data_IF_397492892595
#
_entry.id   IF_397492892595
#
_cell.length_a   1.000
_cell.length_b   1.000
_cell.length_c   1.000
_cell.angle_alpha   90.00
_cell.angle_beta   90.00
_cell.angle_gamma   90.00
#
_symmetry.space_group_name_H-M   'P 1'
#
loop_
_entity.id
_entity.type
_entity.pdbx_description
1 polymer ?
#
# COMPACT_ATOMS: atom_id res chain seq x y z
N UNK A 1 18.36 -2.88 -36.72
CA UNK A 1 16.64 -2.88 -36.35
C UNK A 1 16.51 -1.47 -35.24
N UNK A 2 15.89 -0.38 -35.40
CA UNK A 2 16.21 1.12 -35.02
C UNK A 2 15.42 0.56 -33.82
N UNK A 3 15.85 1.31 -32.68
CA UNK A 3 15.26 1.13 -31.33
C UNK A 3 13.62 2.07 -31.51
N UNK A 4 12.86 1.82 -31.77
CA UNK A 4 11.72 2.64 -32.05
C UNK A 4 10.34 2.04 -31.32
N UNK A 5 9.87 3.06 -29.98
CA UNK A 5 9.00 3.39 -29.27
C UNK A 5 7.77 3.03 -30.12
N UNK A 6 6.15 2.35 -30.48
CA UNK A 6 5.37 2.50 -31.31
C UNK A 6 4.73 4.29 -30.75
N UNK A 7 4.42 5.14 -31.68
CA UNK A 7 4.29 6.50 -31.84
C UNK A 7 3.08 7.04 -30.69
N UNK A 8 2.45 5.75 -30.63
CA UNK A 8 0.85 5.79 -29.51
C UNK A 8 1.37 6.05 -27.92
N UNK A 9 2.44 4.93 -27.98
CA UNK A 9 2.63 4.60 -26.81
C UNK A 9 3.88 6.32 -26.29
N UNK A 10 5.24 6.03 -27.14
CA UNK A 10 5.39 7.04 -27.09
C UNK A 10 4.71 8.62 -26.16
N UNK A 11 3.56 8.92 -27.16
CA UNK A 11 2.92 9.98 -26.82
C UNK A 11 2.24 9.98 -25.42
N UNK A 12 1.98 9.04 -24.84
CA UNK A 12 1.11 8.21 -23.66
C UNK A 12 2.44 8.70 -22.54
N UNK A 13 3.40 8.07 -22.85
CA UNK A 13 4.82 8.54 -22.10
C UNK A 13 4.93 9.43 -21.41
N UNK A 14 5.37 10.33 -22.87
CA UNK A 14 5.46 12.07 -22.69
C UNK A 14 4.42 12.54 -21.99
N UNK A 15 2.88 12.46 -22.02
CA UNK A 15 1.86 12.91 -21.08
C UNK A 15 2.27 12.17 -19.43
N UNK A 16 2.42 11.56 -19.37
CA UNK A 16 2.95 10.55 -18.13
C UNK A 16 4.11 11.23 -17.74
N UNK A 17 5.20 11.99 -18.40
CA UNK A 17 6.27 12.38 -17.79
C UNK A 17 6.26 13.86 -17.54
N UNK A 18 4.94 14.17 -18.56
CA UNK A 18 4.92 15.87 -17.81
C UNK A 18 3.89 15.98 -16.63
N UNK A 19 3.49 14.82 -15.41
CA UNK A 19 3.20 14.89 -14.33
C UNK A 19 1.54 15.25 -14.52
N UNK A 20 1.02 15.15 -15.45
CA UNK A 20 -0.44 15.59 -15.67
C UNK A 20 -1.46 14.23 -15.15
N UNK A 21 -0.63 12.98 -14.88
CA UNK A 21 -1.18 12.24 -15.10
C UNK A 21 -2.27 11.27 -16.35
N UNK A 22 -2.30 10.29 -16.24
CA UNK A 22 -3.58 9.04 -17.65
C UNK A 22 -4.53 8.93 -17.45
N UNK A 23 -5.35 9.40 -18.18
CA UNK A 23 -6.78 8.53 -18.91
C UNK A 23 -6.61 7.05 -18.74
N UNK A 24 -7.94 6.76 -18.37
CA UNK A 24 -8.53 5.07 -18.45
C UNK A 24 -7.86 4.36 -19.34
N UNK A 25 -8.23 4.95 -20.75
CA UNK A 25 -7.58 4.03 -21.41
C UNK A 25 -6.08 4.26 -22.00
N UNK A 26 -5.40 5.15 -21.61
CA UNK A 26 -4.27 5.20 -21.65
C UNK A 26 -3.41 4.43 -20.60
N UNK A 27 -3.88 4.23 -19.55
CA UNK A 27 -3.08 3.32 -18.59
C UNK A 27 -4.16 1.96 -18.58
N UNK A 28 -5.17 1.03 -19.65
CA UNK A 28 -5.69 0.57 -19.72
C UNK A 28 -4.01 -0.15 -20.88
N UNK A 29 -3.67 0.63 -22.01
CA UNK A 29 -3.23 0.64 -22.94
C UNK A 29 -1.28 0.27 -22.48
N UNK A 30 -0.95 0.70 -21.58
CA UNK A 30 0.30 0.31 -20.32
C UNK A 30 -0.07 -0.86 -19.89
N UNK A 31 -1.01 -1.01 -19.33
CA UNK A 31 -1.12 -1.90 -18.66
C UNK A 31 -1.39 -3.60 -18.73
N UNK A 32 -1.48 -3.32 -20.52
CA UNK A 32 -1.66 -4.59 -21.95
C UNK A 32 -0.41 -4.74 -22.53
N UNK A 33 0.69 -3.75 -22.11
CA UNK A 33 1.91 -3.80 -22.91
C UNK A 33 2.20 -5.00 -22.94
N UNK A 34 3.24 -6.28 -23.60
CA UNK A 34 3.96 -7.63 -23.03
C UNK A 34 5.15 -7.32 -22.39
N UNK A 35 5.69 -7.79 -21.10
CA UNK A 35 6.12 -7.36 -20.22
C UNK A 35 7.64 -7.83 -20.44
N UNK A 36 7.99 -8.11 -21.79
CA UNK A 36 9.08 -8.20 -22.80
C UNK A 36 9.75 -7.15 -23.29
N UNK A 37 8.29 -6.08 -23.67
CA UNK A 37 8.57 -5.00 -24.63
C UNK A 37 9.52 -3.85 -24.35
N UNK A 38 9.90 -3.58 -25.55
CA UNK A 38 10.65 -1.93 -25.14
C UNK A 38 9.84 -0.68 -24.48
N UNK A 39 8.52 -0.73 -24.81
CA UNK A 39 7.58 0.29 -24.59
C UNK A 39 7.44 -0.21 -23.11
N UNK A 40 7.70 -1.26 -21.94
CA UNK A 40 7.61 -1.59 -20.90
C UNK A 40 8.99 -1.43 -20.29
N UNK A 41 10.20 -1.18 -21.08
CA UNK A 41 10.86 -0.68 -20.32
C UNK A 41 11.36 0.70 -20.20
N UNK A 42 10.29 1.60 -21.33
CA UNK A 42 10.59 2.49 -21.40
C UNK A 42 9.30 3.33 -20.32
N UNK A 43 8.43 2.97 -20.03
CA UNK A 43 7.33 3.08 -19.41
C UNK A 43 8.26 2.86 -17.75
N UNK A 44 8.80 2.12 -17.28
CA UNK A 44 9.75 2.05 -16.04
C UNK A 44 10.25 2.95 -15.90
N UNK A 45 11.06 2.96 -17.07
CA UNK A 45 11.90 4.58 -16.61
C UNK A 45 11.67 5.96 -16.67
N UNK A 46 10.38 6.02 -17.82
CA UNK A 46 9.26 7.27 -17.58
C UNK A 46 8.76 7.62 -16.13
N UNK A 47 8.80 6.21 -15.67
CA UNK A 47 7.56 6.21 -14.05
C UNK A 47 8.70 6.66 -13.06
N UNK A 48 9.99 5.78 -12.65
CA UNK A 48 11.23 6.49 -11.93
C UNK A 48 11.19 7.73 -12.23
N UNK A 49 12.47 8.34 -13.50
CA UNK A 49 12.09 9.58 -13.60
C UNK A 49 11.09 10.59 -13.07
N UNK A 50 10.07 10.27 -13.33
CA UNK A 50 8.56 11.44 -12.92
C UNK A 50 9.03 11.43 -11.40
N UNK A 51 9.23 10.08 -10.89
CA UNK A 51 9.42 9.91 -9.05
C UNK A 51 10.31 10.59 -8.51
N UNK A 52 11.72 10.50 -9.35
CA UNK A 52 12.76 11.16 -8.77
C UNK A 52 12.04 12.91 -9.03
N UNK A 53 11.84 13.02 -10.16
CA UNK A 53 11.59 14.88 -10.13
C UNK A 53 10.79 15.33 -8.76
N UNK A 54 9.55 14.19 -8.85
CA UNK A 54 8.76 14.84 -7.62
C UNK A 54 9.26 14.75 -6.22
N UNK A 55 9.84 13.77 -6.34
CA UNK A 55 10.26 13.05 -4.58
C UNK A 55 11.05 13.40 -4.18
N UNK A 56 11.90 13.40 -5.12
CA UNK A 56 13.40 13.89 -4.64
C UNK A 56 14.51 12.62 -4.64
N UNK A 57 15.07 12.42 -4.08
CA UNK A 57 15.76 11.03 -4.54
C UNK A 57 14.98 10.41 -2.63
N UNK A 58 14.10 10.77 -2.07
CA UNK A 58 13.30 10.57 -1.23
C UNK A 58 13.15 9.01 -1.30
N UNK A 59 13.64 7.89 -0.40
CA UNK A 59 12.78 6.82 -0.36
C UNK A 59 12.09 6.73 1.30
N UNK A 60 10.85 6.24 1.03
CA UNK A 60 10.06 5.92 2.36
C UNK A 60 9.96 4.74 3.00
N UNK A 61 9.91 4.39 4.33
CA UNK A 61 9.39 3.59 4.88
C UNK A 61 8.27 3.49 5.78
N UNK A 62 7.15 3.12 5.70
CA UNK A 62 5.87 3.44 6.20
C UNK A 62 5.99 1.52 7.65
N UNK A 63 6.54 1.83 8.64
CA UNK A 63 6.26 0.56 9.38
C UNK A 63 4.86 0.09 9.80
N UNK A 64 5.12 -1.02 9.50
CA UNK A 64 3.07 -1.95 9.89
C UNK A 64 3.48 -2.83 10.99
N UNK A 65 2.79 -2.28 11.93
CA UNK A 65 2.48 -2.94 13.12
C UNK A 65 1.22 -3.49 13.21
N UNK A 66 1.37 -5.17 12.99
CA UNK A 66 -0.04 -5.93 13.27
C UNK A 66 -0.63 -6.17 14.63
N UNK A 67 -1.58 -5.32 15.20
CA UNK A 67 -1.40 -5.30 16.49
C UNK A 67 -2.47 -6.11 17.57
N UNK A 68 -3.19 -7.29 16.27
CA UNK A 68 -4.30 -8.62 16.31
C UNK A 68 -3.98 -9.14 15.70
N UNK A 69 -3.82 -10.96 15.80
CA UNK A 69 -4.70 -11.75 15.14
C UNK A 69 -5.61 -11.92 15.61
N UNK A 70 -6.74 -12.51 15.26
CA UNK A 70 -8.09 -13.12 15.21
C UNK A 70 -8.84 -13.85 14.00
N UNK A 71 -9.93 -14.89 14.38
CA UNK A 71 -10.33 -15.35 13.31
C UNK A 71 -11.77 -14.37 12.47
N UNK A 72 -11.17 -13.49 12.15
CA UNK A 72 -11.68 -11.92 11.35
C UNK A 72 -13.20 -12.57 10.70
N UNK A 73 -14.33 -12.05 11.22
CA UNK A 73 -15.90 -12.54 10.65
C UNK A 73 -16.17 -12.25 9.30
N UNK A 74 -15.12 -10.84 8.92
CA UNK A 74 -15.31 -10.39 7.44
C UNK A 74 -14.92 -11.90 5.90
N UNK A 75 -14.01 -12.61 6.54
CA UNK A 75 -14.05 -13.91 5.43
C UNK A 75 -13.65 -13.73 4.45
N UNK A 76 -13.12 -12.10 3.92
CA UNK A 76 -11.93 -11.84 2.82
C UNK A 76 -11.59 -13.14 2.29
N UNK A 77 -11.44 -13.68 1.07
CA UNK A 77 -11.04 -14.71 0.53
C UNK A 77 -9.14 -14.56 0.28
N UNK A 78 -8.94 -13.69 0.28
CA UNK A 78 -7.36 -13.61 -0.22
C UNK A 78 -6.94 -13.45 1.69
N UNK A 79 -7.70 -13.59 2.78
CA UNK A 79 -6.50 -12.84 3.63
C UNK A 79 -6.36 -14.01 4.71
N UNK A 80 -5.18 -14.46 5.09
CA UNK A 80 -4.93 -15.55 6.49
C UNK A 80 -5.74 -15.43 7.81
N UNK A 81 -6.11 -14.09 8.10
CA UNK A 81 -6.32 -13.50 9.66
C UNK A 81 -8.23 -14.12 9.43
N UNK A 82 -8.58 -14.74 8.56
CA UNK A 82 -9.83 -14.63 8.35
C UNK A 82 -10.37 -16.11 9.57
N UNK A 83 -11.35 -15.98 9.54
CA UNK A 83 -12.35 -17.42 10.33
C UNK A 83 -12.35 -18.63 8.96
N UNK A 84 -12.45 -18.35 8.23
CA UNK A 84 -12.58 -18.97 6.78
C UNK A 84 -11.16 -19.57 6.77
N UNK A 85 -10.08 -19.52 6.87
CA UNK A 85 -8.99 -19.76 6.47
C UNK A 85 -8.13 -20.68 7.32
N UNK A 86 -9.17 -20.44 8.73
CA UNK A 86 -8.52 -21.43 10.31
C UNK A 86 -7.83 -21.56 10.32
N UNK A 87 -6.44 -20.82 9.92
CA UNK A 87 -5.46 -20.39 10.83
C UNK A 87 -5.05 -19.84 12.09
N UNK A 88 -5.79 -19.19 12.13
CA UNK A 88 -5.90 -18.43 14.04
C UNK A 88 -7.37 -18.74 14.26
N UNK A 89 -6.96 -19.89 15.08
CA UNK A 89 -8.25 -20.45 15.99
C UNK A 89 -8.24 -19.59 17.24
N UNK A 90 -8.13 -18.94 17.84
CA UNK A 90 -8.14 -17.99 18.88
C UNK A 90 -7.37 -16.91 18.60
N UNK A 91 -8.42 -15.97 19.28
CA UNK A 91 -8.01 -14.23 19.30
C UNK A 91 -6.54 -13.86 19.79
N UNK A 92 -5.52 -13.62 18.91
CA UNK A 92 -4.14 -12.91 19.91
C UNK A 92 -4.20 -11.33 19.57
N UNK A 93 -3.81 -10.95 20.62
CA UNK A 93 -3.84 -9.50 21.15
C UNK A 93 -2.47 -9.00 21.25
N UNK A 94 -1.37 -8.51 20.91
CA UNK A 94 0.01 -7.89 21.18
C UNK A 94 -0.07 -6.92 22.51
N UNK A 95 0.21 -7.28 23.49
CA UNK A 95 0.54 -6.67 24.49
C UNK A 95 0.94 -4.98 24.24
N UNK A 96 0.28 -3.99 25.00
CA UNK A 96 1.22 -2.86 24.73
C UNK A 96 2.47 -2.49 24.83
N UNK A 97 2.98 -2.83 25.70
CA UNK A 97 4.40 -3.40 25.61
C UNK A 97 5.36 -3.59 24.39
N UNK A 98 4.83 -4.45 23.69
CA UNK A 98 5.27 -4.83 22.55
C UNK A 98 5.37 -4.53 21.64
N UNK A 99 3.61 -3.88 21.47
CA UNK A 99 3.53 -2.69 20.38
C UNK A 99 4.37 -1.73 20.08
N UNK A 100 4.68 -1.31 21.68
CA UNK A 100 5.51 -0.24 22.50
C UNK A 100 7.06 -0.33 21.85
N UNK A 101 7.53 -1.58 22.19
CA UNK A 101 9.05 -1.75 21.57
C UNK A 101 8.50 -1.85 20.47
N UNK A 102 8.03 -2.43 19.44
CA UNK A 102 8.38 -2.40 17.84
C UNK A 102 8.01 -0.86 17.29
N UNK A 103 6.96 -0.34 18.24
CA UNK A 103 6.72 1.25 17.63
C UNK A 103 8.67 1.99 17.51
N UNK A 104 9.11 2.06 18.66
CA UNK A 104 10.42 2.38 19.31
C UNK A 104 11.65 1.69 18.41
N UNK A 105 11.36 0.90 18.18
CA UNK A 105 12.33 -0.24 17.04
C UNK A 105 12.21 0.99 15.70
N UNK A 106 10.76 0.80 15.41
CA UNK A 106 10.87 1.51 14.11
C UNK A 106 11.34 2.83 13.89
N UNK A 107 10.95 3.94 15.24
CA UNK A 107 11.47 4.77 15.11
C UNK A 107 12.84 5.02 15.29
N UNK A 108 13.49 4.00 15.78
CA UNK A 108 14.72 4.17 16.26
C UNK A 108 15.89 3.77 15.10
N UNK A 109 15.12 3.31 14.11
CA UNK A 109 15.68 2.58 12.39
C UNK A 109 15.35 3.80 10.91
N UNK A 110 14.47 5.30 11.99
CA UNK A 110 14.25 5.64 10.93
C UNK A 110 13.39 5.28 9.66
N UNK A 111 12.04 5.01 10.43
CA UNK A 111 10.80 4.55 9.65
C UNK A 111 9.89 6.42 9.53
N UNK A 112 9.51 6.45 8.39
CA UNK A 112 8.75 7.70 8.28
C UNK A 112 7.49 7.78 8.80
N UNK A 113 7.13 6.79 9.14
CA UNK A 113 5.56 6.72 9.68
C UNK A 113 5.62 5.34 10.34
N UNK A 114 4.27 4.88 10.84
CA UNK A 114 3.73 3.77 11.71
C UNK A 114 2.72 3.21 11.35
N UNK A 115 2.18 2.43 10.64
CA UNK A 115 0.70 1.48 9.94
C UNK A 115 0.64 1.01 11.23
N UNK A 116 -1.05 1.15 12.31
CA UNK A 116 -1.31 0.37 13.35
C UNK A 116 -2.64 -0.35 12.22
N UNK A 117 -2.68 -1.67 12.35
CA UNK A 117 -3.00 -2.44 11.35
C UNK A 117 -4.15 -3.31 12.26
N UNK A 118 -5.48 -3.18 11.97
CA UNK A 118 -6.08 -4.38 13.11
C UNK A 118 -6.75 -5.22 11.99
N UNK A 119 -7.71 -6.14 12.78
CA UNK A 119 -8.87 -7.27 11.64
C UNK A 119 -9.98 -6.41 11.83
N UNK A 120 -10.83 -6.51 11.24
CA UNK A 120 -12.05 -5.74 10.77
C UNK A 120 -12.92 -6.04 11.51
N UNK A 121 -12.65 -6.88 12.87
CA UNK A 121 -13.39 -6.61 14.01
C UNK A 121 -13.36 -6.38 15.37
N UNK A 122 -11.78 -5.43 15.48
CA UNK A 122 -11.04 -5.41 16.29
C UNK A 122 -11.83 -3.33 16.77
N UNK A 123 -11.83 -3.85 18.42
CA UNK A 123 -12.34 -2.70 19.08
C UNK A 123 -11.44 -1.25 18.54
N UNK A 124 -12.83 -0.20 18.28
CA UNK A 124 -11.93 0.78 18.00
C UNK A 124 -11.58 2.16 19.01
N UNK A 125 -12.39 1.21 20.22
CA UNK A 125 -12.16 2.42 21.27
C UNK A 125 -10.58 1.40 21.45
N UNK A 126 -10.02 0.10 21.67
CA UNK A 126 -8.76 -0.31 21.71
C UNK A 126 -8.09 0.22 20.71
N UNK A 127 -8.23 0.54 19.08
CA UNK A 127 -7.45 1.43 18.85
C UNK A 127 -6.89 2.60 18.82
N UNK A 128 -7.98 3.40 19.48
CA UNK A 128 -7.64 5.33 19.77
C UNK A 128 -6.68 5.05 21.06
N UNK A 129 -6.65 3.70 22.20
CA UNK A 129 -6.30 3.49 23.32
C UNK A 129 -4.28 3.66 22.87
N UNK A 130 -4.36 2.60 21.75
CA UNK A 130 -3.42 2.20 21.19
C UNK A 130 -2.43 3.64 20.21
N UNK A 131 -3.19 4.50 20.01
CA UNK A 131 -3.15 5.63 19.22
C UNK A 131 -2.28 6.91 20.35
N UNK A 132 -3.29 6.70 21.51
CA UNK A 132 -3.00 7.64 22.83
C UNK A 132 -1.57 7.21 22.98
N UNK A 133 -1.29 5.76 23.49
CA UNK A 133 -0.37 5.50 23.93
C UNK A 133 0.95 5.52 23.20
N UNK A 134 0.93 5.52 21.69
CA UNK A 134 2.01 5.49 20.83
C UNK A 134 2.69 7.21 20.90
N UNK A 135 1.06 7.81 20.58
CA UNK A 135 1.21 9.39 21.01
C UNK A 135 2.37 9.92 21.53
N UNK A 136 2.35 9.39 22.67
CA UNK A 136 3.00 10.20 24.02
C UNK A 136 4.44 9.18 24.16
N UNK A 137 4.58 8.43 23.58
CA UNK A 137 5.92 7.50 23.60
C UNK A 137 7.00 7.35 22.67
N UNK A 138 6.39 8.06 20.88
CA UNK A 138 7.06 8.57 19.96
C UNK A 138 6.73 9.53 19.14
N UNK A 139 7.79 9.81 17.78
CA UNK A 139 7.69 11.13 17.31
C UNK A 139 6.76 10.97 16.04
N UNK A 140 7.17 9.61 15.46
CA UNK A 140 6.63 9.05 14.09
C UNK A 140 5.63 9.58 14.21
N UNK A 141 4.76 9.86 12.64
CA UNK A 141 3.68 9.77 12.10
C UNK A 141 2.99 8.66 12.39
N UNK A 142 1.65 8.58 13.19
CA UNK A 142 1.04 7.05 13.63
C UNK A 142 -0.38 7.16 12.21
N UNK A 143 -0.42 6.44 11.69
CA UNK A 143 -1.16 5.75 10.18
C UNK A 143 -2.18 4.66 11.16
N UNK A 144 -3.85 4.94 10.97
CA UNK A 144 -5.04 3.79 11.30
C UNK A 144 -5.21 2.88 9.97
N UNK A 145 -4.59 1.88 10.08
CA UNK A 145 -5.49 0.93 9.46
C UNK A 145 -6.26 0.12 9.83
N UNK A 146 -7.74 0.23 9.70
CA UNK A 146 -8.93 -0.87 10.19
C UNK A 146 -9.76 -0.40 9.13
N UNK A 147 -11.23 -0.93 9.58
CA UNK A 147 -12.49 -0.83 9.01
C UNK A 147 -13.09 0.47 8.77
N UNK A 148 -14.22 0.61 8.13
CA UNK A 148 -15.39 1.71 7.34
C UNK A 148 -15.16 2.70 8.80
N UNK A 149 -15.11 3.69 8.68
CA UNK A 149 -15.48 4.89 9.67
C UNK A 149 -16.42 5.60 9.76
N UNK A 150 -17.19 6.32 10.50
CA UNK A 150 -18.02 7.39 10.64
C UNK A 150 -17.27 8.75 10.49
N UNK A 151 -17.93 10.01 10.31
CA UNK A 151 -17.27 11.21 10.81
C UNK A 151 -16.54 11.50 12.25
N UNK A 152 -17.52 11.00 13.10
CA UNK A 152 -17.09 11.42 14.55
C UNK A 152 -15.84 9.76 14.81
N UNK A 153 -15.87 9.26 14.77
CA UNK A 153 -14.76 7.97 14.31
C UNK A 153 -13.57 8.74 13.32
N UNK A 154 -13.36 9.08 12.68
CA UNK A 154 -12.31 9.98 11.82
C UNK A 154 -11.80 11.37 12.87
N UNK A 155 -12.82 11.99 13.64
CA UNK A 155 -12.08 12.87 14.63
C UNK A 155 -11.95 12.19 15.83
N UNK A 156 -11.99 11.04 16.42
CA UNK A 156 -11.73 10.43 17.16
C UNK A 156 -10.30 9.95 17.22
N UNK A 157 -9.94 9.52 15.74
CA UNK A 157 -8.25 9.48 15.33
C UNK A 157 -7.39 10.30 15.48
N UNK A 158 -8.14 11.57 14.85
CA UNK A 158 -7.11 12.85 14.71
C UNK A 158 -6.90 13.15 16.56
N UNK A 159 -7.88 13.03 17.27
CA UNK A 159 -7.45 13.36 18.99
C UNK A 159 -7.01 12.55 19.53
N UNK A 160 -6.83 10.84 18.93
CA UNK A 160 -5.78 9.95 19.33
C UNK A 160 -4.49 10.25 18.82
N UNK A 161 -4.23 10.83 17.96
CA UNK A 161 -3.12 11.35 17.54
C UNK A 161 -2.56 10.78 16.03
N UNK A 162 -3.58 10.01 15.47
CA UNK A 162 -3.53 9.38 13.86
C UNK A 162 -3.45 10.73 13.18
N UNK A 163 -2.38 10.72 11.97
CA UNK A 163 -2.16 11.89 11.31
C UNK A 163 -3.16 11.40 9.75
N UNK A 164 -3.25 10.39 9.70
CA UNK A 164 -4.10 9.50 8.46
C UNK A 164 -4.80 8.01 8.92
N UNK A 165 -5.34 7.47 7.53
CA UNK A 165 -5.66 6.26 7.42
C UNK A 165 -4.98 5.69 6.03
N UNK A 166 -4.54 4.59 6.26
CA UNK A 166 -4.93 3.43 5.03
C UNK A 166 -6.25 3.11 4.99
N UNK A 167 -6.52 3.34 3.76
CA UNK A 167 -8.14 2.57 3.25
C UNK A 167 -8.18 2.40 1.92
N UNK A 168 -8.28 1.45 1.52
CA UNK A 168 -8.28 1.14 -0.18
C UNK A 168 -9.89 0.02 0.03
N UNK A 169 -10.32 0.85 -1.84
CA UNK A 169 -11.22 -0.23 -2.40
C UNK A 169 -10.37 -1.32 -3.06
N UNK A 170 -10.60 -2.57 -2.71
CA UNK A 170 -10.03 -3.35 -3.00
C UNK A 170 -10.50 -4.36 -4.29
N UNK A 171 -9.52 -4.41 -5.20
CA UNK A 171 -10.21 -5.17 -6.61
C UNK A 171 -10.90 -6.86 -5.99
N UNK A 172 -12.28 -7.13 -6.54
CA UNK A 172 -12.74 -7.71 -6.20
C UNK A 172 -13.92 -7.52 -4.75
N UNK A 173 -13.97 -6.38 -4.64
CA UNK A 173 -14.79 -6.13 -3.19
C UNK A 173 -16.29 -6.43 -3.71
N UNK A 174 -16.72 -6.87 -2.18
CA UNK A 174 -18.10 -6.91 -2.57
C UNK A 174 -18.66 -8.96 -3.19
N UNK A 175 -17.49 -8.77 -3.42
CA UNK A 175 -17.43 -10.41 -4.61
C UNK A 175 -16.45 -11.60 -3.58
N UNK A 176 -15.34 -11.04 -3.27
CA UNK A 176 -14.24 -11.78 -2.78
C UNK A 176 -14.01 -11.59 -1.20
N UNK A 177 -14.96 -10.17 -0.94
CA UNK A 177 -14.93 -9.60 0.35
C UNK A 177 -16.69 -9.19 0.55
N UNK A 178 -16.91 -9.23 1.96
CA UNK A 178 -18.54 -8.77 1.94
C UNK A 178 -18.54 -7.42 2.40
N UNK A 179 -17.87 -6.90 1.90
CA UNK A 179 -17.32 -5.24 2.13
C UNK A 179 -18.33 -4.83 0.44
N UNK A 180 -18.78 -3.61 1.38
CA UNK A 180 -19.36 -2.62 0.29
C UNK A 180 -18.90 -1.90 -0.58
N UNK A 181 -18.08 -1.71 -1.57
CA UNK A 181 -17.25 -0.66 -2.25
C UNK A 181 -17.68 0.62 -2.12
N UNK A 182 -19.16 0.96 -1.93
CA UNK A 182 -19.41 2.77 -1.52
C UNK A 182 -19.23 2.97 -0.36
N UNK A 183 -19.50 1.56 0.90
CA UNK A 183 -19.06 2.47 2.26
C UNK A 183 -17.37 2.25 2.47
N UNK A 184 -16.81 1.25 1.29
CA UNK A 184 -15.35 1.89 1.42
C UNK A 184 -14.97 3.61 0.86
N UNK A 185 -15.78 4.12 -0.26
CA UNK A 185 -15.51 5.35 -1.04
C UNK A 185 -15.97 6.32 -0.07
N UNK A 186 -17.20 5.96 0.93
CA UNK A 186 -17.59 7.00 2.07
C UNK A 186 -16.38 7.21 3.19
N UNK A 187 -16.16 6.08 3.35
CA UNK A 187 -14.86 6.44 4.41
C UNK A 187 -13.65 6.99 4.03
N UNK A 188 -13.06 7.29 2.69
CA UNK A 188 -12.45 7.73 2.16
C UNK A 188 -12.73 9.44 1.94
N UNK A 189 -13.95 9.52 1.82
CA UNK A 189 -14.46 11.21 2.01
C UNK A 189 -14.46 11.38 3.40
N UNK A 190 -14.75 11.03 4.23
CA UNK A 190 -15.16 11.33 6.02
C UNK A 190 -13.30 11.48 5.81
N UNK A 191 -12.67 10.45 5.88
CA UNK A 191 -11.08 10.57 6.10
C UNK A 191 -10.86 12.20 5.37
N UNK A 192 -11.16 12.62 4.56
CA UNK A 192 -10.91 13.98 3.90
C UNK A 192 -11.41 15.26 4.25
N UNK A 193 -12.95 14.45 4.58
CA UNK A 193 -13.72 15.97 5.37
C UNK A 193 -13.01 16.44 6.87
N UNK A 194 -12.22 15.06 7.50
CA UNK A 194 -11.82 15.26 8.63
C UNK A 194 -10.12 15.88 8.83
N UNK A 195 -9.85 16.15 7.60
CA UNK A 195 -8.76 16.19 7.44
C UNK A 195 -7.41 15.41 8.11
N UNK A 196 -8.22 13.97 8.13
CA UNK A 196 -6.99 12.90 7.62
C UNK A 196 -6.31 12.58 6.39
N UNK A 197 -4.93 11.93 6.42
CA UNK A 197 -4.36 11.44 5.18
C UNK A 197 -4.77 10.63 4.80
N UNK A 198 -5.47 10.62 3.67
CA UNK A 198 -5.56 9.22 2.91
C UNK A 198 -4.55 8.08 2.21
N UNK A 199 -4.04 6.99 2.29
CA UNK A 199 -3.39 6.20 1.84
C UNK A 199 -3.91 5.07 1.52
N UNK A 200 -3.20 4.75 0.29
CA UNK A 200 -3.98 3.96 -0.34
C UNK A 200 -3.08 2.67 -1.13
N UNK A 201 -3.43 1.76 -1.17
CA UNK A 201 -2.99 0.44 -2.81
C UNK A 201 -4.12 -0.19 -3.54
N UNK A 202 -3.23 -0.08 -5.08
CA UNK A 202 -4.25 -1.36 -5.96
C UNK A 202 -4.02 -2.55 -5.26
N UNK A 203 -4.98 -3.10 -4.86
CA UNK A 203 -4.83 -4.11 -4.00
C UNK A 203 -6.26 -5.18 -3.71
N UNK A 204 -5.89 -6.82 -3.52
CA UNK A 204 -4.90 -7.43 -3.70
C UNK A 204 -5.26 -7.94 -5.29
N UNK A 205 -4.01 -7.44 -6.39
CA UNK A 205 -3.57 -7.85 -7.41
C UNK A 205 -3.11 -9.39 -7.99
N UNK A 206 -4.11 -10.34 -8.14
CA UNK A 206 -3.92 -11.27 -8.75
C UNK A 206 -4.34 -11.37 -10.33
N UNK A 207 -3.68 -12.77 -11.45
CA UNK A 207 -3.87 -12.92 -12.78
C UNK A 207 -5.67 -12.90 -13.07
N UNK A 208 -6.69 -12.83 -12.21
CA UNK A 208 -7.65 -12.74 -12.66
C UNK A 208 -8.10 -11.58 -12.92
N UNK A 209 -7.72 -10.23 -12.84
CA UNK A 209 -8.06 -8.92 -12.66
C UNK A 209 -7.90 -8.54 -14.39
N UNK A 210 -9.11 -7.82 -14.91
CA UNK A 210 -8.84 -7.12 -15.88
C UNK A 210 -7.53 -5.51 -15.40
N UNK A 211 -7.34 -5.35 -17.15
CA UNK A 211 -6.52 -3.98 -17.55
C UNK A 211 -7.37 -2.90 -16.88
N UNK A 212 -9.03 -3.18 -17.02
CA UNK A 212 -9.83 -1.86 -16.83
C UNK A 212 -9.89 -1.67 -15.30
N UNK A 213 -10.64 -3.05 -14.81
CA UNK A 213 -10.57 -2.96 -13.07
C UNK A 213 -9.55 -2.66 -12.39
N UNK A 214 -8.28 -2.59 -12.80
CA UNK A 214 -7.28 -2.07 -12.61
C UNK A 214 -6.85 -0.47 -12.83
N UNK A 215 -6.94 -0.03 -13.71
CA UNK A 215 -6.90 1.52 -14.36
C UNK A 215 -8.32 1.75 -13.39
N UNK A 216 -9.60 1.67 -12.93
CA UNK A 216 -10.66 2.09 -12.54
C UNK A 216 -9.99 2.40 -11.44
N UNK A 217 -8.95 0.92 -10.15
CA UNK A 217 -8.76 1.61 -9.11
C UNK A 217 -7.39 2.75 -9.03
N UNK A 218 -6.50 2.80 -9.97
CA UNK A 218 -5.58 3.76 -9.94
C UNK A 218 -6.60 5.08 -10.35
N UNK A 219 -7.09 5.49 -11.18
CA UNK A 219 -8.41 6.90 -11.43
C UNK A 219 -8.58 6.99 -9.91
N UNK A 220 -9.85 5.97 -9.31
CA UNK A 220 -10.26 6.44 -8.13
C UNK A 220 -8.96 6.96 -7.11
N UNK A 221 -7.86 6.57 -6.71
CA UNK A 221 -7.19 6.89 -6.14
C UNK A 221 -6.64 8.56 -6.48
N UNK A 222 -6.24 8.83 -8.10
CA UNK A 222 -6.30 10.45 -8.32
C UNK A 222 -7.13 10.98 -8.31
N UNK A 223 -8.06 10.50 -8.32
CA UNK A 223 -9.56 11.28 -8.26
C UNK A 223 -9.91 12.17 -6.76
N UNK A 224 -10.06 11.11 -5.96
CA UNK A 224 -9.66 11.49 -4.31
C UNK A 224 -8.17 11.46 -3.89
N UNK A 225 -7.27 12.22 -4.46
CA UNK A 225 -6.27 12.57 -3.87
C UNK A 225 -5.67 11.91 -2.34
N UNK A 226 -5.07 10.42 -2.96
CA UNK A 226 -4.52 9.51 -2.04
C UNK A 226 -3.00 10.54 -1.98
N UNK A 227 -2.73 10.55 -0.81
CA UNK A 227 -1.51 11.25 -0.24
C UNK A 227 -0.01 10.04 -0.58
N UNK A 228 -0.05 8.74 -0.72
CA UNK A 228 0.21 8.04 -1.62
C UNK A 228 -0.43 6.81 -2.09
N UNK A 229 0.03 6.15 -3.65
CA UNK A 229 -0.83 5.17 -4.15
C UNK A 229 0.44 4.25 -4.77
N UNK A 230 -0.08 3.05 -5.23
CA UNK A 230 0.72 2.14 -5.64
C UNK A 230 0.14 0.73 -6.04
N UNK A 231 1.21 -0.34 -6.04
CA UNK A 231 0.88 -1.40 -6.30
C UNK A 231 1.16 -2.54 -5.10
N UNK A 232 -0.01 -3.62 -4.77
CA UNK A 232 0.54 -4.63 -4.37
C UNK A 232 -0.49 -5.86 -4.50
N UNK A 233 0.67 -6.80 -5.06
CA UNK A 233 0.18 -8.06 -5.45
C UNK A 233 -0.61 -9.26 -4.27
N UNK A 234 -1.40 -9.69 -4.86
CA UNK A 234 -1.89 -11.03 -3.92
C UNK A 234 -0.84 -11.97 -3.51
N UNK A 235 -0.58 -11.85 -2.18
CA UNK A 235 0.20 -13.05 -1.99
C UNK A 235 -0.67 -14.69 -0.94
N UNK A 236 -0.69 -15.71 -1.62
CA UNK A 236 -1.25 -16.66 -1.65
C UNK A 236 -1.35 -17.50 -0.34
N UNK A 237 -1.86 -17.86 1.01
CA UNK A 237 -1.30 -18.61 1.65
C UNK A 237 -1.95 -19.98 1.65
N UNK A 238 -1.18 -21.23 1.70
CA UNK A 238 -1.70 -22.05 1.22
C UNK A 238 -2.99 -22.74 2.29
N UNK A 239 -4.02 -23.29 1.13
CA UNK A 239 -5.41 -23.40 1.21
C UNK A 239 -6.31 -21.83 1.07
N UNK A 240 -5.75 -21.11 0.52
CA UNK A 240 -6.45 -19.87 0.33
C UNK A 240 -7.42 -20.28 -1.28
N UNK A 241 -8.80 -19.83 -0.54
CA UNK A 241 -10.20 -19.97 -2.05
C UNK A 241 -9.36 -19.07 -2.97
N UNK A 242 -8.07 -18.60 -2.71
CA UNK A 242 -7.63 -17.47 -3.94
C UNK A 242 -6.34 -18.25 -5.06
N UNK A 243 -5.94 -19.30 -4.00
CA UNK A 243 -4.60 -19.87 -4.63
C UNK A 243 -4.84 -20.78 -6.05
N UNK A 244 -6.01 -21.23 -6.46
CA UNK A 244 -6.20 -21.79 -7.79
C UNK A 244 -5.86 -20.82 -9.00
N UNK A 245 -6.17 -19.43 -8.68
CA UNK A 245 -5.74 -18.15 -9.50
C UNK A 245 -3.92 -17.65 -9.53
N UNK A 246 -3.65 -18.52 -8.93
CA UNK A 246 -2.26 -17.86 -8.80
C UNK A 246 -1.97 -16.52 -8.30
N UNK A 247 -0.73 -15.87 -8.63
CA UNK A 247 0.18 -15.07 -8.36
C UNK A 247 0.71 -14.02 -9.66
N UNK A 248 0.52 -13.27 -10.05
CA UNK A 248 1.42 -12.13 -10.61
C UNK A 248 2.95 -12.40 -10.49
N UNK A 249 4.22 -12.15 -11.73
CA UNK A 249 5.10 -11.89 -10.90
C UNK A 249 5.72 -10.43 -10.65
N UNK A 250 6.64 -10.64 -10.21
CA UNK A 250 7.51 -9.53 -9.58
C UNK A 250 7.23 -7.96 -11.01
N UNK A 251 7.97 -8.83 -11.90
CA UNK A 251 7.50 -7.98 -13.17
C UNK A 251 6.56 -7.34 -13.20
N UNK A 252 5.12 -8.55 -13.66
CA UNK A 252 4.05 -8.08 -13.95
C UNK A 252 3.93 -6.79 -12.67
N UNK A 253 3.72 -7.06 -11.32
CA UNK A 253 3.61 -5.90 -10.22
C UNK A 253 4.10 -4.44 -10.96
N UNK A 254 5.77 -4.61 -11.01
CA UNK A 254 6.26 -3.68 -11.50
C UNK A 254 5.87 -2.58 -12.76
N UNK A 255 5.39 -3.40 -13.82
CA UNK A 255 4.84 -2.55 -14.65
C UNK A 255 3.55 -2.21 -14.61
N UNK A 256 2.91 -2.61 -13.16
CA UNK A 256 1.89 -2.24 -12.89
C UNK A 256 2.15 -1.09 -11.57
N UNK A 257 3.08 -1.11 -10.92
CA UNK A 257 3.65 0.07 -10.30
C UNK A 257 3.95 1.30 -11.06
N UNK A 258 4.52 1.49 -12.35
CA UNK A 258 5.18 1.74 -13.37
C UNK A 258 3.50 2.82 -13.53
N UNK A 259 2.87 1.92 -14.49
CA UNK A 259 1.67 2.81 -15.00
C UNK A 259 0.63 4.13 -13.53
N UNK A 260 0.43 2.53 -12.31
CA UNK A 260 -0.17 3.51 -11.90
C UNK A 260 0.61 4.76 -11.03
N UNK A 261 2.03 5.06 -11.07
CA UNK A 261 2.67 6.30 -10.80
C UNK A 261 2.24 7.21 -12.07
N UNK A 262 2.52 6.74 -13.14
CA UNK A 262 1.53 7.88 -14.79
C UNK A 262 0.77 8.20 -14.37
N UNK A 263 -0.14 7.61 -13.95
CA UNK A 263 -1.99 7.75 -13.39
C UNK A 263 -2.26 8.97 -12.69
N UNK A 264 -1.21 8.73 -11.56
CA UNK A 264 -1.39 9.48 -10.34
C UNK A 264 -0.59 11.00 -10.67
N UNK A 265 0.12 11.09 -11.41
CA UNK A 265 0.94 12.18 -11.77
C UNK A 265 1.65 12.90 -10.58
N UNK A 266 1.42 14.52 -10.45
CA UNK A 266 1.48 14.95 -9.51
C UNK A 266 0.86 14.72 -8.21
N UNK A 267 -0.23 13.90 -7.94
CA UNK A 267 -0.88 13.98 -7.09
C UNK A 267 -0.89 13.64 -5.74
N UNK A 268 0.33 11.91 -6.23
CA UNK A 268 0.87 11.93 -4.37
C UNK A 268 2.02 12.31 -4.29
N UNK A 269 2.03 12.04 -2.83
CA UNK A 269 3.60 12.76 -2.24
C UNK A 269 4.75 11.35 -2.15
N UNK A 270 4.68 10.20 -2.77
CA UNK A 270 5.01 8.87 -2.75
C UNK A 270 4.25 7.95 -3.51
N UNK A 271 5.25 6.71 -3.69
CA UNK A 271 4.78 5.72 -4.60
C UNK A 271 4.78 4.60 -4.53
N UNK A 272 3.86 3.82 -3.78
CA UNK A 272 4.47 2.41 -2.85
C UNK A 272 4.38 0.89 -3.85
N UNK A 273 4.98 -0.16 -3.42
CA UNK A 273 4.89 -1.42 -3.85
C UNK A 273 4.89 -2.02 -2.72
N UNK A 274 3.97 -3.21 -2.51
CA UNK A 274 4.10 -4.33 -1.63
C UNK A 274 3.64 -5.60 -2.33
N UNK A 275 5.05 -6.14 -2.67
CA UNK A 275 6.05 -6.64 -1.09
C UNK A 275 7.23 -5.68 -1.91
N UNK A 276 8.29 -5.77 -0.62
CA UNK A 276 9.85 -4.73 -1.02
C UNK A 276 10.28 -5.46 -2.18
N UNK A 277 10.68 -5.02 -3.00
CA UNK A 277 11.46 -5.82 -4.58
C UNK A 277 12.02 -4.71 -5.13
N UNK A 278 13.71 -4.93 -5.89
CA UNK A 278 14.09 -3.74 -6.25
C UNK A 278 13.61 -3.33 -8.01
N UNK A 279 12.67 -4.00 -8.81
CA UNK A 279 12.26 -3.92 -9.71
C UNK A 279 11.30 -3.23 -9.46
N UNK A 280 10.40 -2.98 -8.43
CA UNK A 280 9.57 -1.61 -8.65
C UNK A 280 9.84 -0.18 -8.32
N UNK A 281 10.88 -0.81 -7.55
CA UNK A 281 12.20 0.96 -7.12
C UNK A 281 12.78 1.30 -8.38
N UNK A 282 12.50 0.40 -9.44
CA UNK A 282 13.38 0.51 -10.73
C UNK A 282 12.20 1.14 -11.62
N UNK A 283 10.72 1.22 -11.15
CA UNK A 283 9.36 1.33 -11.92
C UNK A 283 8.94 2.27 -10.97
N UNK A 284 9.41 3.31 -10.23
CA UNK A 284 9.26 4.58 -9.97
C UNK A 284 8.42 4.45 -8.91
N UNK A 285 8.28 3.21 -7.82
CA UNK A 285 8.18 3.07 -6.38
C UNK A 285 9.04 3.54 -5.44
N UNK A 286 8.83 4.46 -4.58
CA UNK A 286 10.32 5.28 -3.60
C UNK A 286 9.59 4.56 -2.17
N UNK A 287 8.58 3.79 -1.69
CA UNK A 287 7.51 3.79 0.16
C UNK A 287 7.65 2.64 -0.21
N UNK A 288 8.75 1.59 1.05
CA UNK A 288 8.04 0.57 1.00
C UNK A 288 7.60 0.15 2.42
N UNK A 289 7.01 -0.79 2.93
CA UNK A 289 6.12 -1.38 4.04
C UNK A 289 7.01 -2.69 4.96
N UNK A 290 7.96 -1.97 5.70
CA UNK A 290 8.45 -3.03 6.95
C UNK A 290 7.49 -3.72 7.83
N UNK A 291 7.51 -4.58 8.39
CA UNK A 291 6.44 -5.06 8.96
C UNK A 291 6.39 -6.17 10.17
N UNK A 292 6.05 -5.81 11.52
CA UNK A 292 6.03 -6.93 12.50
C UNK A 292 4.35 -7.50 13.00
N UNK A 293 4.39 -8.24 13.62
CA UNK A 293 3.04 -8.85 14.11
C UNK A 293 1.91 -9.25 12.78
N UNK A 294 1.03 -9.18 12.79
CA UNK A 294 0.25 -10.01 12.17
C UNK A 294 -0.16 -9.28 10.95
N UNK A 295 -0.28 -9.99 9.86
CA UNK A 295 -0.13 -10.26 8.43
C UNK A 295 -0.81 -10.37 7.49
N UNK A 296 -2.33 -9.76 6.83
CA UNK A 296 -3.15 -10.55 6.08
C UNK A 296 -2.39 -11.71 5.25
N UNK A 297 -1.31 -11.82 4.95
CA UNK A 297 -0.68 -12.69 4.16
C UNK A 297 0.15 -13.49 4.77
N UNK A 298 0.34 -13.65 5.88
CA UNK A 298 1.12 -14.62 6.54
C UNK A 298 0.49 -15.75 7.33
N UNK A 299 1.04 -16.87 7.92
CA UNK A 299 0.26 -18.19 8.47
C UNK A 299 0.97 -18.05 10.11
N UNK A 300 1.80 -17.21 10.31
CA UNK A 300 2.14 -16.81 11.53
C UNK A 300 1.65 -15.63 12.49
N UNK A 301 0.85 -15.74 13.51
CA UNK A 301 0.90 -14.26 14.24
C UNK A 301 1.73 -13.05 14.22
N UNK A 302 3.35 -12.92 14.22
CA UNK A 302 3.96 -12.30 13.86
C UNK A 302 4.71 -12.41 12.58
N UNK A 303 4.78 -11.72 11.86
CA UNK A 303 5.34 -11.78 10.32
C UNK A 303 6.59 -11.47 10.32
N UNK A 304 7.34 -10.44 11.42
CA UNK A 304 8.57 -10.41 11.76
C UNK A 304 9.16 -11.44 11.80
N UNK A 305 9.17 -12.81 12.66
CA UNK A 305 9.80 -13.91 12.34
C UNK A 305 9.46 -14.67 11.30
N UNK A 306 9.09 -14.27 10.19
CA UNK A 306 8.50 -15.15 9.14
C UNK A 306 8.91 -14.22 7.46
N UNK A 307 8.26 -14.04 6.89
CA UNK A 307 7.90 -13.27 5.41
C UNK A 307 8.10 -11.77 5.45
N UNK A 308 7.65 -11.18 6.76
CA UNK A 308 8.09 -9.84 7.05
C UNK A 308 9.58 -9.33 6.48
N UNK A 309 9.30 -8.12 5.92
CA UNK A 309 10.62 -7.66 5.49
C UNK A 309 10.93 -6.27 6.71
N UNK A 310 12.15 -5.83 7.24
CA UNK A 310 13.37 -5.38 8.48
C UNK A 310 12.75 -3.92 7.54
N UNK A 311 12.90 -2.80 9.05
CA UNK A 311 13.63 -1.29 8.22
C UNK A 311 14.44 -1.64 7.57
N UNK A 312 15.70 -1.98 8.35
CA UNK A 312 17.15 -1.95 7.55
C UNK A 312 17.42 -2.84 6.43
N UNK A 313 16.74 -3.78 6.10
CA UNK A 313 16.57 -4.75 4.95
C UNK A 313 15.95 -3.50 4.04
N UNK A 314 14.95 -2.85 3.89
CA UNK A 314 14.13 -2.24 3.00
C UNK A 314 14.80 -0.95 3.03
N UNK A 315 15.76 -0.15 3.49
CA UNK A 315 16.50 1.18 3.43
C UNK A 315 17.56 1.08 2.76
N UNK A 316 18.48 -0.99 3.10
CA UNK A 316 19.48 -1.37 2.10
C UNK A 316 19.22 -1.13 1.22
N UNK A 317 18.09 -2.06 0.60
CA UNK A 317 17.59 -2.24 -0.78
C UNK A 317 17.50 -0.99 -1.29
N UNK A 318 16.93 0.29 -0.73
CA UNK A 318 16.52 1.44 -1.47
C UNK A 318 17.77 2.14 -1.65
N UNK A 319 18.75 1.88 -1.09
CA UNK A 319 20.01 2.40 -1.18
C UNK A 319 21.27 2.00 -2.14
N UNK A 320 20.84 0.68 -2.46
CA UNK A 320 21.39 -0.04 -3.54
C UNK A 320 20.69 0.60 -5.07
N UNK A 321 19.88 0.86 -4.26
CA UNK A 321 18.48 1.57 -6.00
C UNK A 321 18.81 2.95 -6.32
N UNK A 322 20.03 3.11 -5.72
CA UNK A 322 20.10 5.24 -5.67
C UNK A 322 19.07 6.15 -5.40
N UNK A 323 18.22 5.37 -4.37
CA UNK A 323 17.83 5.99 -3.48
C UNK A 323 18.11 6.83 -2.38
N UNK A 324 17.54 7.57 -1.35
CA UNK A 324 17.64 7.86 -0.06
C UNK A 324 17.43 7.84 0.93
N UNK A 325 16.96 6.74 2.49
CA UNK A 325 15.80 6.55 2.54
C UNK A 325 16.08 7.96 4.06
N UNK A 326 17.32 8.67 4.27
CA UNK A 326 17.48 9.56 5.24
C UNK A 326 17.23 10.94 4.94
N UNK A 327 16.47 11.00 4.07
CA UNK A 327 15.80 12.66 3.48
C UNK A 327 14.58 12.29 4.44
N UNK A 328 14.01 13.71 4.56
CA UNK A 328 13.08 14.28 5.08
C UNK A 328 12.07 13.48 4.71
N UNK A 329 10.81 12.84 5.35
CA UNK A 329 9.67 12.55 4.38
C UNK A 329 8.78 13.21 3.56
N UNK A 330 7.99 12.77 2.46
CA UNK A 330 7.24 13.72 1.71
C UNK A 330 5.95 13.64 1.92
N UNK A 331 5.67 12.56 3.15
CA UNK A 331 4.23 12.15 3.03
C UNK A 331 4.14 13.13 4.63
N UNK A 332 4.89 13.44 5.44
CA UNK A 332 4.72 13.67 6.13
C UNK A 332 5.76 14.73 7.22
N UNK A 333 6.14 15.99 6.05
CA UNK A 333 7.21 16.61 6.26
C UNK A 333 6.79 17.72 7.62
#
# INVERSE_FOLDING_TARGET
MGWRIAPEIADILRRGADGEGLEHGQAVALLSLPLGSREVAALMQTAEELSRAQFGDKAENHFHIGVNAAPCPLNCLFCSLTKRAGIFKEAVEFPDEQVLEWARYGESLGADALNIMTTGDFSFERLLEIGRLLKQNVSVPLVANTRDISHAEGEALLEAGFVGAYHAVRLGEGRVTPLDPQRRIQTIRVLKDVGLKWMNCIEPVGPEHSAEEIADLMLLARKYGATFSGVMRRINFPGSPMEPYGMITEREMARMVAVSRLVMGTVSRAHCTHEPNAISLAAGANLFFPEVGSSPRDGEADTGKGRGSTVERCRAMQREMGWNPDLPSNCFP
#
